data_IF_125841875286
#
_entry.id   IF_125841875286
#
_cell.length_a   1.000
_cell.length_b   1.000
_cell.length_c   1.000
_cell.angle_alpha   90.00
_cell.angle_beta   90.00
_cell.angle_gamma   90.00
#
_symmetry.space_group_name_H-M   'P 1'
#
loop_
_entity.id
_entity.type
_entity.pdbx_description
1 polymer ?
#
# COMPACT_ATOMS: atom_id res chain seq x y z
N UNK A 1 28.44 -47.36 -29.75
CA UNK A 1 28.23 -47.78 -28.21
C UNK A 1 29.38 -46.64 -27.52
N UNK A 2 28.80 -45.63 -26.88
CA UNK A 2 27.64 -43.88 -27.28
C UNK A 2 27.62 -43.21 -26.01
N UNK A 3 28.68 -42.34 -26.57
CA UNK A 3 29.14 -40.97 -25.36
C UNK A 3 27.85 -40.11 -25.96
N UNK A 4 27.36 -39.82 -26.92
CA UNK A 4 26.04 -38.82 -27.57
C UNK A 4 25.12 -39.25 -26.59
N UNK A 5 24.32 -40.28 -25.73
CA UNK A 5 23.29 -40.73 -25.42
C UNK A 5 23.94 -39.97 -23.83
N UNK A 6 24.65 -40.62 -23.59
CA UNK A 6 24.88 -39.64 -21.77
C UNK A 6 24.14 -38.43 -21.68
N UNK A 7 24.94 -37.53 -22.42
CA UNK A 7 24.97 -35.59 -22.76
C UNK A 7 23.76 -35.40 -23.08
N UNK A 8 22.76 -36.26 -23.98
CA UNK A 8 21.57 -36.38 -24.30
C UNK A 8 20.19 -36.53 -23.20
N UNK A 9 21.02 -37.74 -22.76
CA UNK A 9 20.14 -37.42 -20.95
C UNK A 9 20.42 -36.83 -20.53
N UNK A 10 21.74 -36.34 -19.69
CA UNK A 10 21.94 -35.32 -18.82
C UNK A 10 21.21 -33.73 -19.42
N UNK A 11 21.47 -33.47 -20.96
CA UNK A 11 20.52 -32.25 -21.06
C UNK A 11 18.77 -32.62 -20.95
N UNK A 12 18.23 -33.85 -21.07
CA UNK A 12 17.19 -34.33 -20.97
C UNK A 12 16.59 -33.69 -18.99
N UNK A 13 16.96 -34.51 -18.52
CA UNK A 13 17.50 -34.20 -17.18
C UNK A 13 17.07 -33.08 -16.52
N UNK A 14 18.18 -31.94 -16.78
CA UNK A 14 18.43 -30.74 -16.72
C UNK A 14 17.25 -30.15 -16.99
N UNK A 15 16.65 -30.15 -18.30
CA UNK A 15 15.28 -29.02 -19.00
C UNK A 15 14.52 -29.66 -18.20
N UNK A 16 13.62 -31.32 -17.87
CA UNK A 16 12.95 -31.52 -16.82
C UNK A 16 12.74 -31.07 -15.81
N UNK A 17 14.21 -31.19 -14.97
CA UNK A 17 14.34 -30.07 -13.56
C UNK A 17 14.36 -28.67 -13.61
N UNK A 18 14.23 -28.15 -15.10
CA UNK A 18 13.80 -26.63 -14.83
C UNK A 18 12.25 -26.62 -14.79
N UNK A 19 11.57 -27.14 -15.66
CA UNK A 19 10.24 -27.01 -15.39
C UNK A 19 9.79 -27.66 -14.60
N UNK A 20 10.17 -28.77 -14.12
CA UNK A 20 9.37 -28.65 -12.56
C UNK A 20 9.71 -28.02 -11.61
N UNK A 21 10.64 -27.00 -11.64
CA UNK A 21 11.10 -25.72 -11.02
C UNK A 21 10.35 -24.35 -11.23
N UNK A 22 9.85 -24.37 -12.31
CA UNK A 22 8.80 -23.12 -12.75
C UNK A 22 7.37 -23.79 -12.99
N UNK A 23 7.17 -24.94 -12.83
CA UNK A 23 5.74 -25.30 -12.23
C UNK A 23 5.61 -24.75 -10.80
N UNK A 24 6.47 -25.20 -10.32
CA UNK A 24 6.69 -25.13 -8.44
C UNK A 24 7.00 -23.87 -8.00
N UNK A 25 7.47 -22.83 -8.85
CA UNK A 25 7.20 -21.49 -8.50
C UNK A 25 5.84 -20.96 -9.02
N UNK A 26 5.61 -21.34 -10.06
CA UNK A 26 3.89 -21.18 -10.56
C UNK A 26 2.97 -21.43 -9.70
N UNK A 27 2.58 -22.26 -9.45
CA UNK A 27 1.97 -23.32 -8.20
C UNK A 27 1.78 -22.27 -6.94
N UNK A 28 3.13 -22.19 -6.46
CA UNK A 28 3.50 -21.20 -5.31
C UNK A 28 2.77 -19.78 -5.34
N UNK A 29 3.09 -19.25 -6.37
CA UNK A 29 2.48 -18.06 -6.50
C UNK A 29 1.23 -17.85 -6.64
N UNK A 30 -0.10 -18.75 -7.37
CA UNK A 30 -0.94 -18.94 -7.26
C UNK A 30 -2.05 -19.13 -5.79
N UNK A 31 -0.82 -20.32 -5.37
CA UNK A 31 -1.65 -20.49 -3.81
C UNK A 31 -1.40 -19.31 -3.17
N UNK A 32 -0.11 -18.17 -3.24
CA UNK A 32 0.00 -17.50 -2.40
C UNK A 32 -1.50 -15.81 -2.80
N UNK A 33 -1.55 -15.61 -4.29
CA UNK A 33 -2.21 -14.98 -4.26
C UNK A 33 -3.62 -15.31 -3.62
N UNK A 34 -4.29 -16.49 -3.73
CA UNK A 34 -5.55 -16.72 -3.00
C UNK A 34 -5.81 -16.55 -1.74
N UNK A 35 -4.56 -17.09 -1.28
CA UNK A 35 -4.19 -17.17 0.45
C UNK A 35 -4.45 -15.35 0.95
N UNK A 36 -3.62 -14.76 -0.13
CA UNK A 36 -3.87 -13.24 -0.25
C UNK A 36 -5.09 -12.55 -0.41
N UNK A 37 -5.95 -13.40 -1.11
CA UNK A 37 -7.11 -13.14 -1.80
C UNK A 37 -8.43 -13.23 -0.31
N UNK A 38 -8.31 -14.23 0.18
CA UNK A 38 -9.28 -15.05 1.37
C UNK A 38 -8.89 -14.46 2.26
N UNK A 39 -7.60 -14.13 2.87
CA UNK A 39 -7.02 -13.20 4.48
C UNK A 39 -7.51 -11.41 4.05
N UNK A 40 -8.00 -11.46 3.17
CA UNK A 40 -8.18 -9.50 2.96
C UNK A 40 -9.95 -9.74 2.87
N UNK A 41 -10.28 -11.13 2.56
CA UNK A 41 -11.70 -11.50 2.68
C UNK A 41 -12.07 -11.04 3.84
N UNK A 42 -11.60 -11.77 4.98
CA UNK A 42 -11.77 -12.31 6.26
C UNK A 42 -11.06 -11.00 7.36
N UNK A 43 -10.37 -9.97 6.80
CA UNK A 43 -10.35 -8.75 7.81
C UNK A 43 -11.14 -8.10 7.96
N UNK A 44 -11.24 -7.54 9.56
CA UNK A 44 -12.63 -7.18 9.87
C UNK A 44 -11.34 -5.69 10.00
N UNK A 45 -11.98 -4.64 9.92
CA UNK A 45 -11.22 -3.31 9.87
C UNK A 45 -11.18 -2.99 11.10
N UNK A 46 -10.19 -2.29 12.16
CA UNK A 46 -9.94 -1.71 13.40
C UNK A 46 -10.57 -0.40 13.26
N UNK A 47 -11.93 -0.14 13.70
CA UNK A 47 -12.59 0.87 13.65
C UNK A 47 -12.30 1.81 14.96
N UNK A 48 -12.31 3.21 15.02
CA UNK A 48 -12.24 3.91 16.53
C UNK A 48 -13.56 4.33 16.82
N UNK A 49 -14.11 3.97 18.57
CA UNK A 49 -15.44 4.08 18.55
C UNK A 49 -16.00 5.53 19.46
N UNK A 50 -14.59 6.36 19.94
CA UNK A 50 -14.51 7.08 20.51
C UNK A 50 -13.42 8.07 19.50
N UNK A 51 -13.67 9.44 20.40
CA UNK A 51 -13.04 10.69 19.81
C UNK A 51 -11.84 10.79 20.15
N UNK A 52 -11.61 10.21 21.62
CA UNK A 52 -10.49 10.05 22.12
C UNK A 52 -8.72 8.61 21.75
N UNK A 53 -9.86 8.27 20.57
CA UNK A 53 -9.10 6.90 20.40
C UNK A 53 -8.15 7.60 19.42
N UNK A 54 -6.71 7.44 19.50
CA UNK A 54 -5.67 7.64 18.77
C UNK A 54 -5.26 6.41 17.74
N UNK A 55 -5.83 6.57 16.81
CA UNK A 55 -5.96 6.10 15.34
C UNK A 55 -4.06 5.70 14.68
N UNK A 56 -3.20 6.29 15.33
CA UNK A 56 -2.25 7.08 14.67
C UNK A 56 -1.57 5.85 14.02
N UNK A 57 -0.89 5.12 15.35
CA UNK A 57 -0.38 3.71 15.64
C UNK A 57 -0.53 2.63 14.40
N UNK A 58 -2.16 2.36 14.12
CA UNK A 58 -2.60 1.45 13.26
C UNK A 58 -2.36 1.91 12.19
N UNK A 59 -2.79 3.19 11.52
CA UNK A 59 -2.42 3.46 10.23
C UNK A 59 -1.36 3.59 9.68
N UNK A 60 -0.14 4.07 10.44
CA UNK A 60 1.38 4.50 10.51
C UNK A 60 1.61 2.46 10.15
N UNK A 61 1.30 1.71 10.90
CA UNK A 61 1.56 0.39 11.00
C UNK A 61 1.37 -0.82 9.61
N UNK A 62 -0.09 0.25 8.84
CA UNK A 62 -0.42 -0.92 7.50
C UNK A 62 0.88 0.08 6.67
N UNK A 63 1.07 1.66 6.84
CA UNK A 63 1.63 1.87 5.87
C UNK A 63 3.28 1.76 5.59
N UNK A 64 3.90 1.29 7.02
CA UNK A 64 5.31 0.74 7.12
C UNK A 64 5.09 -0.97 6.38
N UNK A 65 4.27 -1.18 6.54
CA UNK A 65 4.53 -3.08 5.83
C UNK A 65 4.27 -2.56 4.53
N UNK A 66 3.35 -1.34 3.77
CA UNK A 66 3.08 -1.51 2.19
C UNK A 66 4.91 -0.69 2.09
N UNK A 67 5.58 0.31 2.99
CA UNK A 67 6.92 0.65 2.49
C UNK A 67 7.59 -0.56 2.75
N UNK A 68 7.60 -1.59 3.68
CA UNK A 68 8.28 -2.61 3.64
C UNK A 68 8.57 -3.42 2.17
N UNK A 69 6.89 -3.99 2.29
CA UNK A 69 7.04 -4.89 1.04
C UNK A 69 7.54 -4.01 -0.44
N UNK A 70 7.77 -2.88 -0.36
CA UNK A 70 8.28 -2.08 -1.55
C UNK A 70 9.76 -2.31 -1.64
N UNK A 71 10.02 -2.38 -0.36
CA UNK A 71 11.80 -1.93 -0.36
C UNK A 71 12.39 -3.60 -0.22
N UNK A 72 11.64 -4.43 0.14
CA UNK A 72 12.00 -5.82 -0.03
C UNK A 72 11.05 -6.39 -0.82
N UNK A 73 10.75 -6.13 -2.09
CA UNK A 73 9.87 -6.22 -3.23
C UNK A 73 8.85 -7.79 -2.90
N UNK A 74 8.75 -7.49 -1.93
CA UNK A 74 7.18 -8.61 -1.39
C UNK A 74 6.04 -8.04 -1.59
N UNK A 75 5.58 -7.55 -3.24
CA UNK A 75 4.52 -7.20 -3.73
C UNK A 75 3.03 -7.47 -2.74
N UNK A 76 3.43 -8.95 -2.43
CA UNK A 76 1.54 -9.45 -2.07
C UNK A 76 1.47 -8.69 -0.82
N UNK A 77 2.46 -8.75 -0.22
CA UNK A 77 2.35 -8.06 1.44
C UNK A 77 2.55 -6.27 1.38
N UNK A 78 2.93 -5.74 -0.03
CA UNK A 78 2.74 -4.33 -0.40
C UNK A 78 0.94 -4.19 -0.65
N UNK A 79 0.75 -4.85 -1.71
CA UNK A 79 -0.85 -4.91 -1.91
C UNK A 79 -1.93 -5.24 -0.75
N UNK A 80 -1.13 -6.18 0.17
CA UNK A 80 -2.52 -6.86 1.18
C UNK A 80 -2.42 -5.02 2.66
N UNK A 81 -0.88 -4.92 2.63
CA UNK A 81 -1.17 -3.73 3.68
C UNK A 81 -1.93 -2.35 3.01
N UNK A 82 -1.87 -2.25 1.70
CA UNK A 82 -2.46 -1.19 1.06
C UNK A 82 -4.01 -1.69 1.41
N UNK A 83 -4.79 -2.35 1.03
CA UNK A 83 -5.62 -3.20 0.75
C UNK A 83 -6.60 -2.95 2.05
N UNK A 84 -5.88 -3.54 3.17
CA UNK A 84 -6.01 -3.35 4.94
C UNK A 84 -6.11 -1.23 5.10
N UNK A 85 -5.04 -0.77 4.78
CA UNK A 85 -5.39 0.62 5.29
C UNK A 85 -6.51 1.45 4.85
N UNK A 86 -6.56 1.02 3.56
CA UNK A 86 -7.72 1.60 2.93
C UNK A 86 -9.15 1.36 3.35
N UNK A 87 -9.27 -0.33 4.10
CA UNK A 87 -10.59 -0.58 4.79
C UNK A 87 -10.46 -0.11 5.88
N UNK A 88 -9.67 0.27 6.48
CA UNK A 88 -9.40 0.76 7.79
C UNK A 88 -9.83 2.63 7.65
N UNK A 89 -9.90 2.89 6.65
CA UNK A 89 -9.91 4.47 6.33
C UNK A 89 -11.56 4.35 5.61
N UNK A 90 -11.83 3.66 5.19
CA UNK A 90 -12.82 3.53 4.87
C UNK A 90 -14.32 3.50 6.09
N UNK A 91 -14.18 2.74 7.02
CA UNK A 91 -14.66 2.57 8.06
C UNK A 91 -14.23 3.77 9.47
N UNK A 92 -13.46 4.16 8.86
CA UNK A 92 -12.76 5.37 10.21
C UNK A 92 -13.75 6.44 10.44
N UNK A 93 -14.42 6.48 11.23
CA UNK A 93 -15.18 7.59 11.84
C UNK A 93 -14.19 9.21 12.00
N UNK A 94 -14.48 10.20 11.17
CA UNK A 94 -14.02 11.34 11.70
C UNK A 94 -14.17 12.01 12.78
N UNK A 95 -13.71 12.17 13.83
CA UNK A 95 -13.61 12.64 15.07
C UNK A 95 -12.03 13.85 15.42
N UNK A 96 -12.12 14.95 16.52
CA UNK A 96 -11.57 15.48 16.20
C UNK A 96 -10.28 15.02 16.60
N UNK A 97 -9.37 13.97 17.12
CA UNK A 97 -8.60 13.29 17.10
C UNK A 97 -7.74 12.78 15.52
N UNK A 98 -8.96 12.45 14.75
CA UNK A 98 -8.52 12.21 13.56
C UNK A 98 -7.74 13.16 12.51
N UNK A 99 -7.91 14.14 12.09
CA UNK A 99 -6.97 15.14 11.39
C UNK A 99 -5.42 15.00 11.91
N UNK A 100 -5.07 15.22 13.22
CA UNK A 100 -4.17 14.78 13.28
C UNK A 100 -3.58 13.36 13.19
N UNK A 101 -4.19 12.08 13.66
CA UNK A 101 -3.24 10.70 12.80
C UNK A 101 -3.48 10.65 11.76
N UNK A 102 -3.87 11.07 10.65
CA UNK A 102 -4.12 11.72 9.29
C UNK A 102 -2.87 12.50 8.96
N UNK A 103 -2.80 13.30 9.54
CA UNK A 103 -1.82 14.40 9.14
C UNK A 103 -0.51 13.64 9.24
N UNK A 104 0.22 12.73 10.76
CA UNK A 104 1.26 11.91 10.81
C UNK A 104 1.13 10.71 10.06
N UNK A 105 0.09 9.95 9.35
CA UNK A 105 0.20 9.12 8.34
C UNK A 105 0.58 9.73 6.99
N UNK A 106 0.29 10.79 6.56
CA UNK A 106 0.51 11.83 5.35
C UNK A 106 1.93 11.89 5.35
N UNK A 107 2.82 12.62 6.52
CA UNK A 107 3.94 12.94 6.76
C UNK A 107 4.72 11.45 5.96
N UNK A 108 4.45 10.56 7.43
CA UNK A 108 5.20 9.18 7.03
C UNK A 108 5.03 9.32 5.77
N UNK A 109 4.09 8.52 4.74
CA UNK A 109 4.13 7.74 3.83
C UNK A 109 4.57 9.01 2.61
N UNK A 110 4.67 10.26 2.55
CA UNK A 110 5.69 11.34 1.65
C UNK A 110 6.99 11.05 1.83
N UNK A 111 7.36 11.07 2.95
CA UNK A 111 8.75 10.89 3.05
C UNK A 111 9.23 10.01 2.99
N UNK A 112 8.82 8.49 2.59
CA UNK A 112 8.88 7.07 2.48
C UNK A 112 8.54 6.39 1.39
N UNK A 113 7.72 7.12 0.32
CA UNK A 113 7.32 6.65 -0.63
C UNK A 113 7.66 7.46 -2.10
N UNK A 114 8.66 7.08 -2.88
CA UNK A 114 9.49 7.89 -3.48
C UNK A 114 8.12 8.90 -4.75
N UNK A 115 8.64 9.92 -5.02
CA UNK A 115 8.03 10.48 -6.15
C UNK A 115 8.25 10.25 -7.70
N UNK A 116 6.92 10.32 -7.97
CA UNK A 116 7.26 9.40 -9.79
C UNK A 116 7.38 10.36 -10.29
N UNK A 117 9.10 10.88 -10.58
CA UNK A 117 9.30 11.75 -11.55
C UNK A 117 9.13 11.23 -12.71
N UNK A 118 8.42 11.70 -13.49
CA UNK A 118 8.38 11.55 -14.97
C UNK A 118 7.06 10.48 -15.44
N UNK A 119 6.30 10.00 -14.51
CA UNK A 119 5.09 9.67 -14.62
C UNK A 119 3.89 10.37 -13.79
N UNK A 120 2.79 10.67 -14.94
CA UNK A 120 1.65 11.56 -13.90
C UNK A 120 0.61 10.46 -12.97
N UNK A 121 1.12 9.03 -12.99
CA UNK A 121 0.80 8.47 -12.14
C UNK A 121 1.08 8.65 -10.35
N UNK A 122 0.18 9.22 -9.47
CA UNK A 122 0.56 9.46 -7.63
C UNK A 122 0.78 7.52 -7.25
N UNK A 123 1.59 7.60 -6.24
CA UNK A 123 1.60 6.02 -5.70
C UNK A 123 0.48 6.00 -4.82
N UNK A 124 0.46 4.45 -4.74
CA UNK A 124 -1.20 4.06 -4.62
C UNK A 124 -1.23 4.83 -2.88
N UNK A 125 -0.64 4.89 -2.23
CA UNK A 125 -0.56 5.06 -0.58
C UNK A 125 -0.90 6.56 -0.62
N UNK A 126 -0.22 6.85 -1.30
CA UNK A 126 -0.50 8.84 -1.60
C UNK A 126 -1.84 8.97 -1.86
N UNK A 127 -1.69 8.24 -2.87
CA UNK A 127 -3.13 8.80 -3.56
C UNK A 127 -4.48 8.32 -2.76
N UNK A 128 -4.47 6.99 -1.65
CA UNK A 128 -6.01 6.48 -0.69
C UNK A 128 -5.68 7.71 0.19
N UNK A 129 -4.69 8.43 0.69
CA UNK A 129 -4.47 9.63 2.21
C UNK A 129 -5.05 10.79 1.35
N UNK A 130 -4.57 11.11 -0.05
CA UNK A 130 -5.37 12.24 -0.25
C UNK A 130 -6.21 12.38 -0.46
N UNK A 131 -7.24 11.58 -1.47
CA UNK A 131 -8.76 11.24 -1.39
C UNK A 131 -9.36 11.26 -0.24
N UNK A 132 -8.86 10.32 0.95
CA UNK A 132 -9.71 10.46 2.32
C UNK A 132 -9.59 11.74 2.30
N UNK A 133 -8.64 12.91 2.71
CA UNK A 133 -8.49 14.28 2.85
C UNK A 133 -9.72 14.74 2.17
N UNK A 134 -9.20 14.89 0.48
CA UNK A 134 -10.09 15.37 0.19
C UNK A 134 -11.87 15.26 0.26
N UNK A 135 -12.32 14.05 0.40
CA UNK A 135 -14.15 13.39 0.95
C UNK A 135 -14.03 14.30 2.09
N UNK A 136 -13.14 14.70 3.13
CA UNK A 136 -13.07 15.08 4.26
C UNK A 136 -12.68 16.33 4.98
N UNK A 137 -12.90 16.90 3.17
CA UNK A 137 -12.03 18.46 3.71
C UNK A 137 -12.58 19.39 4.49
N UNK A 138 -13.76 19.80 4.98
CA UNK A 138 -14.07 20.84 5.54
C UNK A 138 -13.56 20.52 6.93
N UNK A 139 -13.89 19.13 7.20
CA UNK A 139 -12.82 19.06 8.81
C UNK A 139 -11.47 19.12 9.14
N UNK A 140 -10.79 19.17 7.59
CA UNK A 140 -9.28 19.28 7.44
C UNK A 140 -8.78 21.07 7.35
N UNK A 141 -10.07 21.28 6.58
CA UNK A 141 -9.58 23.31 5.81
C UNK A 141 -9.09 24.30 7.60
N UNK A 142 -9.83 23.04 8.63
CA UNK A 142 -9.98 23.83 9.96
C UNK A 142 -9.08 22.77 10.87
N UNK A 143 -8.16 22.11 10.30
CA UNK A 143 -7.51 21.35 11.58
C UNK A 143 -6.11 22.19 11.52
N UNK A 144 -5.73 22.80 12.54
CA UNK A 144 -3.69 23.15 12.66
C UNK A 144 -3.13 22.17 12.22
N UNK A 145 -2.95 20.90 13.04
CA UNK A 145 -2.31 19.86 11.90
C UNK A 145 -2.41 19.41 10.85
N UNK A 146 -3.40 19.98 10.11
CA UNK A 146 -3.27 19.95 8.60
C UNK A 146 -2.68 21.44 8.09
N UNK A 147 -3.37 22.52 8.49
CA UNK A 147 -2.30 23.52 7.50
C UNK A 147 -0.73 23.78 8.00
N UNK A 148 -0.41 23.11 8.94
CA UNK A 148 0.92 23.10 9.66
C UNK A 148 1.15 22.52 8.22
N UNK A 149 1.11 20.86 7.69
CA UNK A 149 1.74 20.36 6.56
C UNK A 149 1.50 20.31 5.40
N UNK A 150 0.41 21.42 5.27
CA UNK A 150 0.29 22.33 4.12
C UNK A 150 1.43 23.23 3.92
N UNK A 151 2.11 23.76 4.91
CA UNK A 151 2.86 25.13 5.19
C UNK A 151 4.56 24.28 4.91
N UNK A 152 4.44 23.08 5.56
CA UNK A 152 5.74 22.13 5.45
C UNK A 152 6.36 21.64 3.53
N UNK A 153 4.83 22.03 2.70
CA UNK A 153 5.41 22.05 1.36
C UNK A 153 5.68 20.28 0.99
N UNK A 154 6.56 20.46 -0.65
CA UNK A 154 6.76 18.94 -1.12
C UNK A 154 5.66 19.07 -1.64
N UNK A 155 5.37 17.45 -2.29
CA UNK A 155 4.00 16.90 -3.00
C UNK A 155 2.47 16.83 -1.85
N UNK A 156 2.90 16.47 -1.35
CA UNK A 156 1.67 16.48 -0.58
C UNK A 156 0.53 17.94 -1.00
N UNK A 157 0.53 19.15 -0.70
CA UNK A 157 -0.24 20.03 -1.13
C UNK A 157 -0.62 20.30 -2.72
N UNK A 158 0.44 19.94 -3.83
CA UNK A 158 0.07 19.71 -4.89
C UNK A 158 -0.93 18.34 -5.34
N UNK A 159 -0.65 17.33 -4.70
CA UNK A 159 -1.30 16.52 -5.07
C UNK A 159 -3.04 16.62 -4.63
N UNK A 160 -3.13 17.12 -3.30
CA UNK A 160 -4.17 17.52 -2.60
C UNK A 160 -5.13 18.70 -3.83
N UNK A 161 -4.41 19.64 -4.31
CA UNK A 161 -5.27 20.52 -5.13
C UNK A 161 -5.39 19.71 -6.16
N UNK A 162 -4.50 19.09 -6.58
CA UNK A 162 -4.69 18.24 -7.95
C UNK A 162 -5.99 17.09 -7.89
N UNK A 163 -6.34 16.58 -6.97
CA UNK A 163 -7.18 16.01 -6.42
C UNK A 163 -8.92 16.87 -6.32
N UNK A 164 -8.51 17.80 -5.47
CA UNK A 164 -10.28 18.35 -5.20
C UNK A 164 -10.37 18.84 -6.33
N UNK A 165 -9.34 19.26 -7.47
CA UNK A 165 -9.61 20.08 -8.17
C UNK A 165 -10.45 19.15 -9.51
N UNK A 166 -10.36 18.33 -9.47
CA UNK A 166 -10.95 17.14 -10.04
C UNK A 166 -12.77 17.07 -9.87
N UNK A 167 -12.56 17.52 -8.86
CA UNK A 167 -14.14 17.54 -8.09
C UNK A 167 -15.33 18.92 -8.28
N UNK A 168 -14.82 19.95 -8.73
CA UNK A 168 -14.92 20.77 -9.47
C UNK A 168 -15.72 20.75 -11.17
#
# INVERSE_FOLDING_TARGET
MDSLTIDELMRSSALDKEKQLQRRLLCSKIELEDVVKTMSKLYEPVTNESWEDDMAPVLIGHARLYVFGEQHLVYNLKSLALFKLHKVLMHLTVFGTTPRAITELARYVYDNTLTNEGSDDMDPLRKIIVEFVAIHFPFYEQSPFHKDLMREGGDYPVDLLNVVAKWR
#
